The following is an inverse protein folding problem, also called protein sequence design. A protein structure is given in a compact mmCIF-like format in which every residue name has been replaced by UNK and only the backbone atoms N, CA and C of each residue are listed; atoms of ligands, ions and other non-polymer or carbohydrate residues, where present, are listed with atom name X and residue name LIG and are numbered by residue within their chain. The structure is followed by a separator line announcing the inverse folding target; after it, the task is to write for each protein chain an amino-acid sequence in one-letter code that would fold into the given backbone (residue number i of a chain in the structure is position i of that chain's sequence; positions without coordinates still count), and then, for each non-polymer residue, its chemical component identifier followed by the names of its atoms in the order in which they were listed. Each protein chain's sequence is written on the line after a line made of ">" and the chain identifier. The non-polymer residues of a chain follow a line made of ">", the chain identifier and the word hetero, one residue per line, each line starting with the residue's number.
data_IF_993422684170
#
_entry.id   IF_993422684170
#
_cell.length_a   1.000
_cell.length_b   1.000
_cell.length_c   1.000
_cell.angle_alpha   90.00
_cell.angle_beta   90.00
_cell.angle_gamma   90.00
#
_symmetry.space_group_name_H-M   'P 1'
#
loop_
_entity.id
_entity.type
_entity.pdbx_description
1 polymer ?
#
# COMPACT_ATOMS: atom_id res chain seq x y z
N UNK A 1 -8.66 -3.13 0.96
CA UNK A 1 -9.01 -2.66 -0.05
C UNK A 1 -8.58 -2.89 -1.05
N UNK A 2 -9.76 -3.48 -2.04
CA UNK A 2 -9.10 -3.66 -3.67
C UNK A 2 -9.05 -2.46 -4.35
N UNK A 3 -7.89 -1.83 -4.89
CA UNK A 3 -7.98 -0.78 -5.97
C UNK A 3 -7.58 -1.16 -7.53
N UNK A 4 -8.59 -1.12 -7.84
CA UNK A 4 -8.46 -1.05 -9.61
C UNK A 4 -7.05 -0.75 -9.88
N UNK A 5 -6.50 -2.13 -10.43
CA UNK A 5 -4.98 -1.99 -10.96
C UNK A 5 -4.07 -2.27 -10.07
N UNK A 6 -3.76 -2.16 -8.87
CA UNK A 6 -3.00 -2.45 -8.04
C UNK A 6 -3.57 -3.64 -6.74
N UNK A 7 -4.57 -4.00 -7.21
CA UNK A 7 -5.09 -5.10 -6.10
C UNK A 7 -5.09 -4.78 -4.31
N UNK A 8 -5.04 -5.61 -3.80
CA UNK A 8 -5.26 -5.32 -2.42
C UNK A 8 -4.40 -4.10 -1.70
N UNK A 9 -4.79 -3.85 -1.14
CA UNK A 9 -4.19 -2.42 -0.38
C UNK A 9 -4.69 -1.86 0.97
N UNK A 10 -3.32 -1.62 1.57
CA UNK A 10 -3.57 -1.27 3.07
C UNK A 10 -3.72 0.41 3.15
N UNK A 11 -5.11 0.54 3.66
CA UNK A 11 -4.98 1.91 3.87
C UNK A 11 -4.73 2.38 5.71
N UNK A 12 -3.78 3.64 5.53
CA UNK A 12 -3.88 4.48 6.78
C UNK A 12 -4.57 4.31 7.62
N UNK A 13 -5.72 4.36 7.62
CA UNK A 13 -6.88 4.13 8.39
C UNK A 13 -8.19 3.63 8.18
N UNK A 14 -9.24 3.50 9.15
CA UNK A 14 -10.29 2.78 8.92
C UNK A 14 -11.39 3.93 7.49
N UNK A 15 -11.03 5.21 8.31
CA UNK A 15 -11.93 6.17 7.37
C UNK A 15 -11.01 7.32 7.00
N UNK A 16 -11.89 7.52 5.76
CA UNK A 16 -11.32 8.93 5.06
C UNK A 16 -9.84 8.84 4.14
N UNK A 17 -9.42 7.62 3.91
CA UNK A 17 -8.37 7.38 3.26
C UNK A 17 -8.89 6.81 1.73
N UNK A 18 -10.22 6.49 1.21
CA UNK A 18 -10.82 5.55 0.40
C UNK A 18 -12.21 6.68 0.06
N UNK A 19 -12.44 7.28 -1.12
CA UNK A 19 -13.57 8.18 -1.75
C UNK A 19 -13.87 7.16 -3.20
N UNK A 20 -14.48 7.38 -4.11
CA UNK A 20 -15.23 6.64 -4.57
C UNK A 20 -14.67 5.90 -6.07
N UNK A 21 -13.66 6.84 -6.44
CA UNK A 21 -12.86 6.54 -7.16
C UNK A 21 -10.92 7.10 -7.50
N UNK A 22 -10.89 7.52 -6.02
CA UNK A 22 -9.48 7.83 -5.33
C UNK A 22 -9.30 7.51 -3.71
N UNK A 23 -7.63 7.06 -3.76
CA UNK A 23 -7.08 6.72 -2.47
C UNK A 23 -6.05 7.04 -1.65
N UNK A 24 -5.81 6.96 -0.58
CA UNK A 24 -4.80 8.01 -0.42
C UNK A 24 -3.76 6.97 0.83
N UNK A 25 -2.47 7.04 0.24
CA UNK A 25 -1.60 5.59 0.85
C UNK A 25 -0.14 6.30 1.40
N UNK A 26 -0.21 5.74 2.61
CA UNK A 26 1.41 5.95 3.07
C UNK A 26 2.19 5.11 2.82
N UNK A 27 3.21 5.30 1.98
CA UNK A 27 4.56 4.48 1.83
C UNK A 27 5.42 4.02 3.26
N UNK A 28 5.17 4.77 4.31
CA UNK A 28 5.51 4.45 5.46
C UNK A 28 4.94 3.54 6.25
N UNK A 29 4.15 3.42 5.81
CA UNK A 29 2.99 2.31 6.99
C UNK A 29 2.89 0.96 6.61
N UNK A 30 3.45 0.20 5.66
CA UNK A 30 4.15 -0.94 6.05
C UNK A 30 5.52 -1.20 5.27
N UNK A 31 6.39 -1.00 6.61
CA UNK A 31 7.94 -1.35 6.28
C UNK A 31 7.95 -2.86 5.66
N UNK A 32 9.04 -3.12 4.29
CA UNK A 32 8.70 -4.42 3.91
C UNK A 32 9.22 -5.64 4.72
N UNK A 33 10.06 -5.20 5.91
CA UNK A 33 10.28 -6.24 6.81
C UNK A 33 9.29 -6.90 7.74
N UNK A 34 8.21 -6.00 8.06
CA UNK A 34 7.13 -6.57 8.57
C UNK A 34 6.11 -6.72 7.29
N UNK A 35 6.32 -6.15 6.49
CA UNK A 35 5.33 -7.12 4.86
C UNK A 35 5.15 -8.50 5.09
N UNK A 36 6.98 -8.63 4.63
CA UNK A 36 7.55 -10.34 4.99
C UNK A 36 7.28 -11.54 5.96
N UNK A 37 7.42 -10.26 7.06
CA UNK A 37 7.00 -11.12 8.44
C UNK A 37 5.31 -11.50 8.26
N UNK A 38 4.72 -10.34 8.12
CA UNK A 38 3.10 -10.91 8.07
C UNK A 38 2.51 -11.78 6.92
N UNK A 39 3.59 -12.17 5.79
CA UNK A 39 3.07 -13.47 5.11
C UNK A 39 2.72 -14.73 5.67
N UNK A 40 3.68 -15.19 6.37
CA UNK A 40 3.15 -16.58 7.15
C UNK A 40 1.91 -16.70 7.93
N UNK A 41 1.15 -15.64 8.16
CA UNK A 41 -0.27 -15.42 8.38
C UNK A 41 -1.36 -16.02 7.25
N UNK A 42 -1.20 -15.95 5.78
CA UNK A 42 -1.37 -15.88 4.71
C UNK A 42 -2.42 -15.15 4.22
N UNK A 43 -3.75 -14.87 3.57
CA UNK A 43 -3.95 -13.82 3.15
C UNK A 43 -4.70 -12.63 4.53
N UNK A 44 -4.51 -11.39 3.70
CA UNK A 44 -3.96 -10.68 3.05
C UNK A 44 -2.60 -10.38 2.77
N UNK A 45 -2.05 -11.18 4.32
CA UNK A 45 -0.50 -10.13 4.06
C UNK A 45 0.40 -10.80 2.74
N UNK A 46 0.13 -12.25 1.95
CA UNK A 46 0.59 -12.53 1.09
C UNK A 46 0.52 -11.43 -0.13
N UNK A 47 -0.92 -10.64 -0.45
CA UNK A 47 -0.72 -10.07 -1.32
C UNK A 47 -0.55 -8.59 -1.19
N UNK A 48 -0.18 -7.99 0.14
CA UNK A 48 -0.31 -6.90 0.52
C UNK A 48 1.53 -6.79 0.74
N UNK A 49 2.45 -7.86 0.52
CA UNK A 49 3.61 -7.55 0.72
C UNK A 49 3.72 -7.28 -1.20
N UNK A 50 3.71 -7.78 -2.27
CA UNK A 50 3.44 -7.32 -3.10
C UNK A 50 3.11 -6.32 -3.73
N UNK A 51 1.88 -5.31 -3.52
CA UNK A 51 1.45 -4.28 -3.44
C UNK A 51 2.00 -3.33 -2.86
N UNK A 52 2.60 -3.86 -1.79
CA UNK A 52 3.69 -2.49 -1.24
C UNK A 52 4.60 -2.23 -1.97
N UNK A 53 5.24 -3.32 -2.48
CA UNK A 53 6.22 -3.10 -3.10
C UNK A 53 6.18 -2.46 -4.44
N UNK A 54 5.14 -2.40 -5.09
CA UNK A 54 4.48 -1.62 -5.96
C UNK A 54 4.57 -0.53 -5.71
N UNK A 55 3.65 -0.07 -4.54
CA UNK A 55 3.28 1.11 -4.09
C UNK A 55 4.89 1.74 -3.76
N UNK A 56 6.10 1.36 -3.28
CA UNK A 56 7.10 2.17 -3.45
C UNK A 56 7.75 2.09 -4.72
N UNK A 57 7.61 1.40 -5.24
CA UNK A 57 8.85 1.21 -6.71
C UNK A 57 7.90 2.37 -7.57
N UNK A 58 6.40 2.58 -7.82
CA UNK A 58 5.97 2.83 -8.90
C UNK A 58 5.41 4.49 -8.44
N UNK A 59 5.63 4.78 -7.04
CA UNK A 59 5.09 6.43 -6.61
C UNK A 59 6.30 7.14 -6.53
N UNK A 60 7.79 7.06 -6.86
CA UNK A 60 9.00 7.27 -6.42
C UNK A 60 9.99 7.44 -7.72
N UNK A 61 9.34 7.82 -8.47
CA UNK A 61 9.80 8.04 -10.05
C UNK A 61 11.06 8.95 -10.01
N UNK A 62 11.26 9.77 -8.62
CA UNK A 62 12.64 10.39 -8.91
C UNK A 62 13.51 10.12 -7.64
N UNK A 63 12.77 9.14 -7.06
CA UNK A 63 13.39 8.67 -5.62
C UNK A 63 13.25 8.77 -4.75
N UNK A 64 12.04 9.97 -4.41
CA UNK A 64 11.56 10.27 -3.47
C UNK A 64 10.29 10.09 -3.13
N UNK A 65 10.15 10.01 -1.68
CA UNK A 65 8.62 9.43 -1.20
C UNK A 65 7.66 10.87 -0.84
N UNK A 66 6.62 11.40 -1.09
CA UNK A 66 5.45 12.02 -0.43
C UNK A 66 5.08 11.03 0.97
N UNK A 67 5.14 12.04 1.79
CA UNK A 67 4.14 11.28 2.72
C UNK A 67 3.12 10.67 3.13
N UNK A 68 2.21 10.92 2.27
CA UNK A 68 0.83 11.38 1.98
C UNK A 68 0.69 10.56 0.24
N UNK A 69 0.08 10.15 -0.80
CA UNK A 69 0.01 9.66 -2.16
C UNK A 69 -1.33 9.52 -2.04
N UNK A 70 -1.43 9.93 -3.26
CA UNK A 70 -2.65 9.89 -4.01
C UNK A 70 -2.50 8.82 -5.43
N UNK A 71 -3.25 7.65 -5.11
CA UNK A 71 -3.71 7.24 -6.24
C UNK A 71 -4.82 7.03 -7.10
#
# INVERSE_FOLDING_TARGET
>A
MTVPGLGSMLLPGKVGFAEDNSWRFNPSYLPPTLAQYFTRFGAPWTTLRETNQRLLLETAPKGFFARLGAL
#
